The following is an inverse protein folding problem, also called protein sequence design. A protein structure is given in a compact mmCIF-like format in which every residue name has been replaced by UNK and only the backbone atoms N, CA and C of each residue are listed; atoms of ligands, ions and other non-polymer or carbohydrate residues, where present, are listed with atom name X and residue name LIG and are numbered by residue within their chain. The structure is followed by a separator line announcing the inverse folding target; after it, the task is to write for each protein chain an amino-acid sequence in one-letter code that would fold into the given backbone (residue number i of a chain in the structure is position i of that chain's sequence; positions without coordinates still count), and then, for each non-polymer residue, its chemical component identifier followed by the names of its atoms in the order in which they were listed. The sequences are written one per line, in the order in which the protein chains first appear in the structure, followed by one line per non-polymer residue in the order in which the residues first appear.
data_IF_135377656255
#
_entry.id   IF_135377656255
#
_cell.length_a   1.000
_cell.length_b   1.000
_cell.length_c   1.000
_cell.angle_alpha   90.00
_cell.angle_beta   90.00
_cell.angle_gamma   90.00
#
_symmetry.space_group_name_H-M   'P 1'
#
loop_
_entity.id
_entity.type
_entity.pdbx_description
1 polymer ?
#
# COMPACT_ATOMS: atom_id res chain seq x y z
N UNK A 1 -35.34 56.31 -9.80
CA UNK A 1 -34.73 56.95 -10.51
C UNK A 1 -33.96 55.64 -11.07
N UNK A 2 -33.47 54.70 -11.94
CA UNK A 2 -32.87 53.70 -11.27
C UNK A 2 -31.26 53.42 -11.93
N UNK A 3 -30.55 53.11 -11.19
CA UNK A 3 -29.38 52.86 -11.04
C UNK A 3 -28.99 51.86 -12.26
N UNK A 4 -28.67 52.09 -13.40
CA UNK A 4 -28.30 50.53 -14.41
C UNK A 4 -26.97 50.46 -13.87
N UNK A 5 -26.71 49.26 -13.65
CA UNK A 5 -25.23 48.62 -13.32
C UNK A 5 -24.83 47.87 -14.94
N UNK A 6 -23.80 48.05 -15.55
CA UNK A 6 -23.53 47.68 -16.53
C UNK A 6 -22.89 46.31 -16.05
N UNK A 7 -23.93 45.16 -16.46
CA UNK A 7 -23.58 43.50 -16.33
C UNK A 7 -22.76 43.71 -17.75
N UNK A 8 -20.94 42.99 -17.22
CA UNK A 8 -19.84 42.86 -17.59
C UNK A 8 -20.15 41.55 -18.34
N UNK A 9 -20.42 41.40 -19.95
CA UNK A 9 -20.86 40.11 -20.35
C UNK A 9 -19.62 38.89 -19.97
N UNK A 10 -19.55 38.02 -18.92
CA UNK A 10 -18.96 37.17 -18.78
C UNK A 10 -18.70 36.13 -20.15
N UNK A 11 -16.85 35.90 -20.04
CA UNK A 11 -16.73 35.08 -21.13
C UNK A 11 -17.32 33.72 -21.11
N UNK A 12 -17.50 33.16 -20.16
CA UNK A 12 -17.99 31.77 -19.57
C UNK A 12 -19.61 31.78 -20.22
N UNK A 13 -20.33 32.67 -20.09
CA UNK A 13 -21.56 32.57 -21.10
C UNK A 13 -21.86 33.16 -22.21
N UNK A 14 -20.67 33.62 -22.83
CA UNK A 14 -20.58 33.26 -24.79
C UNK A 14 -20.59 31.97 -25.11
N UNK A 15 -19.81 31.67 -23.90
CA UNK A 15 -18.88 30.24 -24.62
C UNK A 15 -20.00 28.61 -24.27
N UNK A 16 -20.63 29.10 -23.49
CA UNK A 16 -21.97 27.98 -22.97
C UNK A 16 -22.75 28.12 -24.31
N UNK A 17 -23.33 28.74 -24.86
CA UNK A 17 -24.03 29.35 -26.13
C UNK A 17 -23.83 29.17 -27.26
N UNK A 18 -22.96 28.77 -27.32
CA UNK A 18 -22.26 28.20 -29.14
C UNK A 18 -22.39 26.92 -28.85
N UNK A 19 -23.37 25.83 -28.35
CA UNK A 19 -23.42 24.62 -28.70
C UNK A 19 -23.89 24.17 -30.05
N UNK A 20 -22.86 24.13 -30.87
CA UNK A 20 -23.28 22.62 -32.30
C UNK A 20 -22.35 21.34 -31.78
N UNK A 21 -23.14 20.49 -31.71
CA UNK A 21 -23.03 18.90 -31.48
C UNK A 21 -22.46 18.32 -32.81
N UNK A 22 -21.32 18.07 -32.98
CA UNK A 22 -20.98 16.56 -33.69
C UNK A 22 -19.64 16.08 -33.61
N UNK A 23 -19.87 14.54 -33.43
CA UNK A 23 -18.94 13.64 -32.92
C UNK A 23 -17.53 13.78 -33.39
N UNK A 24 -16.48 12.96 -32.46
CA UNK A 24 -15.58 12.25 -32.63
C UNK A 24 -14.41 12.44 -31.76
N UNK A 25 -14.64 11.75 -30.39
CA UNK A 25 -13.53 12.28 -29.63
C UNK A 25 -11.88 11.60 -30.10
N UNK A 26 -11.25 12.74 -30.38
CA UNK A 26 -9.90 13.14 -30.67
C UNK A 26 -9.47 13.81 -29.35
N UNK A 27 -8.81 13.40 -28.20
CA UNK A 27 -8.72 13.77 -26.73
C UNK A 27 -7.88 14.77 -27.07
N UNK A 28 -7.63 16.41 -27.19
CA UNK A 28 -5.94 17.26 -27.14
C UNK A 28 -5.27 16.61 -26.58
N UNK A 29 -4.18 15.92 -26.77
CA UNK A 29 -3.19 16.14 -26.12
C UNK A 29 -2.43 17.60 -26.11
N UNK A 30 -2.80 17.93 -24.68
CA UNK A 30 -1.92 19.19 -23.70
C UNK A 30 -0.69 19.17 -24.49
N UNK A 31 -0.40 19.15 -25.39
CA UNK A 31 1.21 19.48 -25.21
C UNK A 31 1.15 20.84 -24.11
N UNK A 32 2.46 20.42 -22.99
CA UNK A 32 2.42 21.23 -22.62
C UNK A 32 3.62 22.28 -23.06
N UNK A 33 3.25 23.41 -23.93
CA UNK A 33 4.28 23.84 -24.48
C UNK A 33 5.05 24.80 -23.00
N UNK A 34 6.33 24.41 -23.00
CA UNK A 34 7.04 24.88 -21.64
C UNK A 34 7.32 26.34 -22.17
N UNK A 35 6.34 27.06 -21.82
CA UNK A 35 7.02 28.67 -21.42
C UNK A 35 7.92 29.18 -20.86
N UNK A 36 8.28 28.09 -20.43
CA UNK A 36 9.78 28.68 -19.53
C UNK A 36 11.02 27.96 -20.35
N UNK A 37 11.03 27.17 -21.38
CA UNK A 37 11.83 26.84 -22.54
C UNK A 37 12.16 27.98 -23.44
N UNK A 38 10.72 28.50 -23.59
CA UNK A 38 10.83 29.70 -24.47
C UNK A 38 11.29 31.29 -23.99
N UNK A 39 11.58 30.97 -22.55
CA UNK A 39 12.41 32.34 -22.28
C UNK A 39 13.96 31.97 -21.59
N UNK A 40 14.49 30.48 -22.42
CA UNK A 40 15.51 30.84 -22.28
C UNK A 40 16.49 30.85 -23.49
N UNK A 41 15.90 30.33 -24.17
CA UNK A 41 16.43 30.78 -26.24
C UNK A 41 16.37 31.94 -26.44
N UNK A 42 15.46 33.03 -26.55
CA UNK A 42 15.14 34.50 -26.23
C UNK A 42 16.21 34.93 -25.78
N UNK A 43 16.52 34.45 -24.29
CA UNK A 43 18.18 34.97 -23.50
C UNK A 43 18.94 34.68 -24.36
N UNK A 44 19.36 33.71 -24.73
CA UNK A 44 20.91 33.60 -24.98
C UNK A 44 20.97 33.85 -26.43
N UNK A 45 19.35 33.97 -27.29
CA UNK A 45 18.94 35.19 -28.17
C UNK A 45 19.64 36.56 -28.34
N UNK A 46 18.91 36.88 -27.09
CA UNK A 46 19.34 38.72 -26.60
C UNK A 46 21.18 38.68 -26.06
N UNK A 47 21.67 37.66 -25.27
CA UNK A 47 22.44 37.92 -25.29
C UNK A 47 23.83 38.10 -26.15
N UNK A 48 23.40 37.06 -27.29
CA UNK A 48 24.01 37.01 -28.42
C UNK A 48 24.23 38.42 -29.24
N UNK A 49 22.95 38.93 -29.42
CA UNK A 49 22.52 39.95 -30.44
C UNK A 49 23.39 41.15 -29.24
N UNK A 50 23.43 41.08 -27.74
CA UNK A 50 24.07 42.40 -27.19
C UNK A 50 25.37 42.66 -26.97
N UNK A 51 25.93 41.02 -27.37
CA UNK A 51 27.70 40.98 -27.45
C UNK A 51 27.95 41.13 -28.77
N UNK A 52 27.17 41.25 -29.44
CA UNK A 52 27.86 41.13 -30.87
C UNK A 52 27.23 43.10 -31.45
N UNK A 53 26.76 43.81 -30.42
CA UNK A 53 26.43 45.76 -30.62
C UNK A 53 27.14 46.41 -29.54
N UNK A 54 27.74 45.67 -29.00
CA UNK A 54 28.56 45.82 -27.21
C UNK A 54 30.02 47.23 -28.09
N UNK A 55 29.84 48.76 -27.75
CA UNK A 55 31.37 49.47 -28.04
C UNK A 55 31.86 48.60 -27.14
N UNK A 56 33.21 48.54 -27.16
CA UNK A 56 34.60 47.80 -26.71
C UNK A 56 34.77 49.03 -25.53
N UNK A 57 34.52 49.74 -25.18
CA UNK A 57 34.96 51.10 -24.67
C UNK A 57 34.19 51.22 -23.36
N UNK A 58 33.00 50.72 -22.92
CA UNK A 58 32.09 50.85 -21.85
C UNK A 58 31.44 49.61 -21.76
N UNK A 59 31.84 48.21 -21.31
CA UNK A 59 30.34 47.70 -20.87
C UNK A 59 29.57 47.75 -19.73
N UNK A 60 28.35 47.91 -19.78
CA UNK A 60 27.35 47.60 -19.48
C UNK A 60 27.37 46.20 -18.86
N UNK A 61 27.52 45.99 -17.10
CA UNK A 61 27.58 44.81 -16.51
C UNK A 61 25.97 44.32 -16.16
N UNK A 62 25.75 43.47 -17.24
CA UNK A 62 24.29 42.27 -17.50
C UNK A 62 24.60 41.06 -16.44
N UNK A 63 25.52 41.57 -15.32
CA UNK A 63 25.54 40.38 -14.62
C UNK A 63 24.37 40.20 -13.44
N UNK A 64 23.48 41.25 -12.92
CA UNK A 64 22.28 41.29 -12.37
C UNK A 64 21.42 40.39 -12.89
N UNK A 65 21.42 40.18 -14.23
CA UNK A 65 20.32 39.46 -14.98
C UNK A 65 20.65 38.15 -15.51
N UNK A 66 21.73 38.10 -15.56
CA UNK A 66 22.85 36.35 -15.91
C UNK A 66 22.46 35.90 -14.15
N UNK A 67 22.60 36.49 -13.01
CA UNK A 67 21.96 35.93 -11.96
C UNK A 67 20.79 35.64 -11.56
N UNK A 68 19.41 36.38 -11.90
CA UNK A 68 18.40 35.94 -11.83
C UNK A 68 17.84 35.04 -12.75
N UNK A 69 18.77 35.01 -14.18
CA UNK A 69 18.39 33.40 -14.55
C UNK A 69 18.98 32.36 -14.29
N UNK A 70 20.13 32.94 -13.19
CA UNK A 70 20.85 31.02 -13.26
C UNK A 70 19.40 30.85 -11.46
N UNK A 71 19.26 31.69 -10.67
CA UNK A 71 18.31 31.54 -10.02
C UNK A 71 16.75 30.94 -10.21
N UNK A 72 16.34 31.34 -11.61
CA UNK A 72 15.41 30.52 -12.33
C UNK A 72 15.51 29.18 -12.44
N UNK A 73 16.78 28.94 -13.63
CA UNK A 73 17.20 27.41 -13.55
C UNK A 73 17.35 26.75 -12.70
N UNK A 74 17.63 27.47 -11.16
CA UNK A 74 17.87 26.52 -10.02
C UNK A 74 16.81 26.14 -9.62
N UNK A 75 15.90 26.71 -9.59
CA UNK A 75 14.20 26.70 -9.07
C UNK A 75 13.88 25.60 -10.03
N UNK A 76 13.91 25.63 -11.32
CA UNK A 76 13.53 24.90 -12.34
C UNK A 76 14.26 23.56 -12.44
N UNK A 77 15.50 23.09 -11.94
CA UNK A 77 15.90 22.31 -11.70
C UNK A 77 15.26 21.51 -10.30
N UNK A 78 15.25 22.41 -9.33
CA UNK A 78 14.55 21.96 -8.19
C UNK A 78 13.25 21.62 -8.55
N UNK A 79 12.12 22.04 -8.97
CA UNK A 79 11.14 21.62 -9.81
C UNK A 79 10.71 20.25 -10.38
N UNK A 80 11.92 19.80 -11.24
CA UNK A 80 12.61 18.90 -12.10
C UNK A 80 12.40 17.68 -11.43
N UNK A 81 13.16 18.20 -10.14
CA UNK A 81 13.97 17.03 -9.56
C UNK A 81 12.62 16.69 -8.20
N UNK A 82 11.70 17.63 -8.07
CA UNK A 82 10.49 17.03 -7.65
C UNK A 82 9.67 16.52 -8.17
N UNK A 83 9.78 16.24 -9.64
CA UNK A 83 8.58 15.83 -10.15
C UNK A 83 9.37 14.68 -10.31
N UNK A 84 10.91 14.13 -11.04
CA UNK A 84 11.19 12.64 -10.82
C UNK A 84 11.12 12.07 -9.31
N UNK A 85 11.09 12.46 -8.39
CA UNK A 85 11.31 12.19 -7.24
C UNK A 85 9.67 11.64 -6.88
N UNK A 86 8.64 12.46 -7.03
CA UNK A 86 7.03 11.96 -7.26
C UNK A 86 6.92 10.91 -8.27
N UNK A 87 7.58 10.94 -9.60
CA UNK A 87 7.17 9.43 -10.17
C UNK A 87 7.91 8.71 -9.74
N UNK A 88 9.44 8.47 -9.10
CA UNK A 88 10.07 7.43 -8.50
C UNK A 88 9.02 6.67 -7.39
N UNK A 89 8.48 7.66 -6.49
CA UNK A 89 7.68 6.89 -5.53
C UNK A 89 6.07 6.53 -6.20
N UNK A 90 5.60 6.64 -6.97
CA UNK A 90 4.62 6.67 -7.62
C UNK A 90 5.01 5.03 -8.49
N UNK A 91 6.30 5.29 -8.86
CA UNK A 91 6.76 4.01 -9.37
C UNK A 91 6.95 3.12 -8.38
N UNK A 92 7.50 3.13 -7.49
CA UNK A 92 7.78 2.04 -6.51
C UNK A 92 6.19 1.31 -5.57
N UNK A 93 4.75 2.47 -6.14
CA UNK A 93 4.32 1.97 -5.10
C UNK A 93 2.87 1.18 -6.55
N UNK A 94 3.80 1.09 -7.78
CA UNK A 94 2.76 0.09 -8.55
C UNK A 94 3.57 -1.30 -8.88
N UNK A 95 4.80 -1.11 -8.72
CA UNK A 95 5.82 -2.40 -8.15
C UNK A 95 5.20 -3.62 -7.11
N UNK A 96 5.11 -2.69 -6.58
CA UNK A 96 5.07 -3.30 -4.94
C UNK A 96 3.18 -3.53 -5.09
N UNK A 97 2.32 -3.11 -5.55
CA UNK A 97 0.93 -3.61 -6.09
C UNK A 97 1.01 -5.04 -7.03
N UNK A 98 2.09 -5.19 -7.86
CA UNK A 98 2.32 -5.90 -8.60
C UNK A 98 2.59 -6.97 -7.74
N UNK A 99 3.66 -7.23 -6.98
CA UNK A 99 4.18 -8.29 -6.10
C UNK A 99 2.86 -8.28 -5.15
N UNK A 100 2.20 -7.32 -5.00
CA UNK A 100 0.63 -7.83 -3.71
C UNK A 100 -0.31 -8.54 -4.73
N UNK A 101 -0.69 -8.22 -5.93
CA UNK A 101 -1.32 -8.86 -6.92
C UNK A 101 -0.90 -10.86 -6.84
N UNK A 102 0.56 -11.02 -6.35
CA UNK A 102 1.04 -11.98 -6.37
C UNK A 102 0.92 -13.01 -5.12
N UNK A 103 0.17 -12.21 -4.46
CA UNK A 103 -0.14 -13.08 -2.79
C UNK A 103 -1.86 -13.55 -2.81
N UNK A 104 -2.10 -12.53 -3.57
CA UNK A 104 -3.92 -12.94 -3.89
C UNK A 104 -4.22 -14.35 -4.03
N UNK A 105 -4.80 -15.15 -3.36
CA UNK A 105 -5.22 -16.84 -3.31
C UNK A 105 -3.82 -17.30 -2.80
N UNK A 106 -2.64 -17.26 -2.14
CA UNK A 106 -1.84 -17.84 -1.27
C UNK A 106 -2.29 -17.56 -0.11
N UNK A 107 -1.52 -18.64 0.97
CA UNK A 107 -1.95 -18.96 1.58
C UNK A 107 -0.25 -18.16 2.82
N UNK A 108 -0.57 -17.52 3.38
CA UNK A 108 0.18 -16.72 4.55
C UNK A 108 -0.07 -17.59 6.04
N UNK A 109 1.24 -17.47 6.86
CA UNK A 109 1.09 -18.12 7.95
C UNK A 109 1.11 -16.66 8.75
N UNK A 110 0.64 -16.50 10.18
CA UNK A 110 0.00 -15.12 10.86
C UNK A 110 0.21 -15.25 12.30
N UNK A 111 0.76 -14.80 13.21
CA UNK A 111 0.15 -14.99 14.15
C UNK A 111 -1.05 -14.27 14.88
N UNK A 112 -1.57 -15.05 15.40
CA UNK A 112 -3.26 -15.38 15.06
C UNK A 112 -4.35 -16.26 15.85
N UNK A 113 -4.81 -16.02 16.51
CA UNK A 113 -6.04 -17.01 17.21
C UNK A 113 -7.03 -17.75 16.32
N UNK A 114 -7.20 -16.75 15.08
CA UNK A 114 -8.40 -17.68 14.22
C UNK A 114 -8.21 -18.16 12.89
N UNK A 115 -8.77 -19.11 12.54
CA UNK A 115 -8.83 -19.42 10.68
C UNK A 115 -9.73 -19.54 10.70
N UNK A 116 -10.45 -19.28 9.17
CA UNK A 116 -10.87 -20.37 8.30
C UNK A 116 -10.66 -21.74 7.92
N UNK A 117 -11.15 -22.80 8.67
CA UNK A 117 -10.98 -23.63 8.32
C UNK A 117 -11.71 -24.38 6.93
N UNK A 118 -11.41 -25.06 5.94
CA UNK A 118 -11.89 -26.20 5.35
C UNK A 118 -11.90 -27.47 5.80
N UNK A 119 -12.70 -28.06 7.21
CA UNK A 119 -12.60 -29.16 7.56
C UNK A 119 -12.26 -30.43 7.09
N UNK A 120 -12.70 -30.51 5.28
CA UNK A 120 -12.69 -31.45 4.39
C UNK A 120 -11.28 -32.08 4.28
N UNK A 121 -10.27 -30.91 4.65
CA UNK A 121 -8.76 -31.45 5.18
C UNK A 121 -8.08 -31.29 6.23
N UNK A 122 -7.08 -31.77 6.24
CA UNK A 122 -6.46 -31.21 7.69
C UNK A 122 -5.76 -29.92 7.68
N UNK A 123 -5.86 -29.11 8.96
CA UNK A 123 -5.65 -27.74 8.94
C UNK A 123 -4.26 -28.23 9.82
N UNK A 124 -3.43 -27.28 9.37
CA UNK A 124 -1.90 -27.63 10.47
C UNK A 124 -1.07 -25.78 10.56
N UNK A 125 -0.81 -26.18 11.98
CA UNK A 125 -0.61 -24.54 12.36
C UNK A 125 0.45 -24.92 13.35
N UNK A 126 1.04 -24.00 13.90
CA UNK A 126 2.06 -23.84 15.13
C UNK A 126 1.82 -23.40 16.13
N UNK A 127 2.57 -23.93 17.07
CA UNK A 127 2.59 -22.92 18.50
C UNK A 127 3.78 -22.51 18.56
N UNK A 128 3.81 -21.14 19.27
CA UNK A 128 5.31 -20.63 19.68
C UNK A 128 5.62 -20.88 21.26
N UNK A 129 6.27 -21.85 21.62
CA UNK A 129 7.07 -22.20 22.40
C UNK A 129 7.87 -21.39 23.25
N UNK A 130 7.66 -20.12 24.19
CA UNK A 130 8.46 -19.50 24.93
C UNK A 130 10.04 -20.01 25.40
N UNK A 131 9.65 -20.88 26.19
CA UNK A 131 10.74 -21.63 26.61
C UNK A 131 10.25 -23.10 26.79
N UNK A 132 11.48 -24.07 27.32
CA UNK A 132 10.86 -25.76 27.52
C UNK A 132 9.65 -25.94 28.17
N UNK A 133 8.34 -26.89 27.79
CA UNK A 133 7.12 -27.00 28.41
C UNK A 133 7.02 -28.20 28.90
N UNK A 134 6.24 -29.17 30.01
CA UNK A 134 6.16 -30.19 29.74
C UNK A 134 4.42 -30.89 29.18
N UNK A 135 3.61 -29.57 29.06
CA UNK A 135 2.10 -29.92 29.37
C UNK A 135 1.40 -28.81 27.91
N UNK A 136 1.86 -28.73 26.96
CA UNK A 136 1.50 -27.78 25.85
C UNK A 136 -0.02 -28.74 25.20
N UNK A 137 -0.82 -27.17 25.54
CA UNK A 137 -1.93 -27.85 24.53
C UNK A 137 -2.67 -27.15 23.55
N UNK A 138 -3.48 -27.20 22.70
CA UNK A 138 -3.95 -26.48 21.51
C UNK A 138 -5.69 -26.79 21.74
N UNK A 139 -6.37 -25.89 22.31
CA UNK A 139 -7.91 -26.10 22.65
C UNK A 139 -8.36 -25.35 21.55
N UNK A 140 -9.26 -25.74 20.75
CA UNK A 140 -10.18 -25.40 19.45
C UNK A 140 -11.16 -25.20 19.59
N UNK A 141 -12.10 -24.47 18.87
CA UNK A 141 -13.28 -23.35 19.55
C UNK A 141 -13.89 -22.90 18.24
N UNK A 142 -15.14 -23.76 18.19
CA UNK A 142 -16.50 -23.27 16.77
C UNK A 142 -16.70 -21.46 17.16
N UNK A 143 -17.65 -21.13 16.36
CA UNK A 143 -17.77 -20.04 16.16
C UNK A 143 -18.94 -19.63 16.98
N UNK A 144 -19.46 -20.74 17.75
CA UNK A 144 -20.22 -20.04 18.88
C UNK A 144 -19.46 -20.33 20.60
N UNK A 145 -18.47 -20.50 20.23
CA UNK A 145 -17.01 -20.81 21.49
C UNK A 145 -16.95 -22.10 22.23
N UNK A 146 -17.83 -22.73 21.58
CA UNK A 146 -17.56 -24.29 22.14
C UNK A 146 -16.56 -25.31 22.13
N UNK A 147 -16.13 -25.56 23.13
CA UNK A 147 -14.61 -26.21 22.43
C UNK A 147 -15.21 -27.84 22.16
N UNK A 148 -14.19 -28.35 20.51
CA UNK A 148 -14.71 -28.89 19.76
C UNK A 148 -13.40 -30.21 20.00
N UNK A 149 -12.62 -29.36 20.74
CA UNK A 149 -10.86 -30.29 20.04
C UNK A 149 -10.05 -30.07 21.29
N UNK A 150 -10.10 -30.76 21.92
CA UNK A 150 -8.36 -30.64 22.33
C UNK A 150 -7.25 -31.27 22.19
N UNK A 151 -6.35 -30.69 21.25
CA UNK A 151 -4.85 -31.23 21.05
C UNK A 151 -3.79 -31.01 21.71
N UNK A 152 -3.24 -32.15 22.39
CA UNK A 152 -2.13 -32.70 23.25
C UNK A 152 -1.03 -32.55 22.45
N UNK A 153 -0.24 -31.69 23.31
CA UNK A 153 1.57 -31.12 22.50
C UNK A 153 2.64 -31.57 23.10
N UNK A 154 2.18 -32.00 24.44
CA UNK A 154 2.94 -32.53 25.86
C UNK A 154 3.92 -31.47 25.73
N UNK A 155 5.21 -32.76 25.91
CA UNK A 155 6.13 -31.55 26.55
C UNK A 155 7.06 -31.10 24.91
N UNK A 156 7.37 -29.92 24.73
CA UNK A 156 8.13 -28.89 24.30
C UNK A 156 8.96 -28.33 24.31
N UNK A 157 10.12 -28.64 23.37
CA UNK A 157 11.35 -27.69 23.46
C UNK A 157 10.55 -26.05 23.03
N UNK A 158 12.07 -24.64 23.60
CA UNK A 158 11.58 -23.46 23.22
C UNK A 158 11.82 -23.94 21.68
N UNK A 159 10.41 -23.15 20.66
CA UNK A 159 10.81 -22.93 19.43
C UNK A 159 9.15 -23.04 18.72
N UNK A 160 8.70 -23.18 17.47
CA UNK A 160 7.92 -23.62 16.92
C UNK A 160 7.90 -24.94 17.08
N UNK A 161 6.28 -25.67 17.49
CA UNK A 161 5.71 -27.02 17.85
C UNK A 161 4.52 -26.82 16.96
N UNK A 162 4.28 -27.87 16.02
CA UNK A 162 3.07 -28.27 14.85
C UNK A 162 2.40 -28.83 15.77
N UNK A 163 1.06 -28.73 15.11
CA UNK A 163 0.04 -29.08 15.53
C UNK A 163 -0.90 -29.45 14.42
N UNK A 164 -1.53 -30.54 14.08
CA UNK A 164 -2.13 -30.98 13.14
C UNK A 164 -3.96 -31.38 13.42
N UNK A 165 -4.68 -30.86 13.08
CA UNK A 165 -6.33 -31.11 13.39
C UNK A 165 -6.86 -31.35 11.71
N UNK A 166 -7.76 -32.66 12.26
CA UNK A 166 -7.94 -33.47 11.16
C UNK A 166 -9.61 -32.92 10.63
N UNK A 167 -10.05 -31.71 11.64
CA UNK A 167 -11.60 -30.86 11.51
C UNK A 167 -12.69 -31.61 11.85
N UNK A 168 -12.11 -32.62 13.15
CA UNK A 168 -13.16 -33.37 13.89
C UNK A 168 -13.43 -33.07 15.28
N UNK A 169 -14.26 -33.54 15.97
CA UNK A 169 -14.38 -33.33 17.77
C UNK A 169 -14.01 -34.40 18.24
N UNK A 170 -14.40 -34.29 19.30
CA UNK A 170 -14.00 -35.31 20.45
C UNK A 170 -14.07 -36.70 20.21
N UNK A 171 -15.44 -36.60 19.75
CA UNK A 171 -16.01 -38.04 19.36
C UNK A 171 -15.81 -38.69 17.70
N UNK A 172 -14.86 -38.06 16.86
CA UNK A 172 -14.67 -38.02 15.26
C UNK A 172 -15.59 -37.76 14.76
N UNK A 173 -16.64 -36.87 14.98
CA UNK A 173 -17.32 -36.43 13.94
C UNK A 173 -16.91 -35.42 13.55
N UNK A 174 -16.77 -35.41 11.95
CA UNK A 174 -16.58 -33.92 11.27
C UNK A 174 -17.58 -33.08 11.20
N UNK A 175 -16.44 -32.15 11.54
CA UNK A 175 -17.53 -30.71 11.44
C UNK A 175 -17.40 -29.98 10.35
N UNK A 176 -18.55 -29.12 10.26
CA UNK A 176 -18.61 -27.88 9.22
C UNK A 176 -17.44 -26.93 8.62
N UNK A 177 -17.40 -26.72 7.58
CA UNK A 177 -16.21 -25.55 7.25
C UNK A 177 -16.71 -24.35 8.11
N UNK A 178 -15.44 -23.28 8.58
CA UNK A 178 -15.64 -22.50 9.09
C UNK A 178 -14.94 -21.59 9.84
N UNK A 179 -15.11 -20.37 10.86
CA UNK A 179 -14.16 -19.89 11.29
C UNK A 179 -14.00 -20.91 12.77
N UNK A 180 -13.24 -20.87 13.04
CA UNK A 180 -12.39 -21.68 14.45
C UNK A 180 -11.73 -20.73 14.89
N UNK A 181 -11.84 -20.87 16.48
CA UNK A 181 -10.56 -20.49 17.18
C UNK A 181 -9.85 -21.01 17.91
N UNK A 182 -8.03 -21.06 18.11
CA UNK A 182 -7.22 -21.72 18.63
C UNK A 182 -6.77 -21.17 19.68
N UNK A 183 -6.62 -21.76 20.73
CA UNK A 183 -6.14 -21.22 21.77
C UNK A 183 -4.81 -22.13 22.52
N UNK A 184 -3.53 -21.92 22.27
CA UNK A 184 -2.46 -22.70 22.88
C UNK A 184 -2.42 -22.49 24.47
N UNK A 185 -1.96 -23.07 25.56
CA UNK A 185 -1.46 -23.02 26.90
C UNK A 185 -0.49 -23.88 26.98
N UNK A 186 -0.10 -23.65 28.21
CA UNK A 186 0.86 -24.40 29.24
C UNK A 186 0.80 -24.21 30.13
N UNK A 187 1.19 -25.01 31.06
CA UNK A 187 1.83 -24.83 32.64
C UNK A 187 3.19 -24.69 32.96
N UNK A 188 3.07 -23.02 33.37
CA UNK A 188 4.69 -23.16 34.06
C UNK A 188 4.45 -22.61 35.15
N UNK A 189 5.56 -22.96 36.18
CA UNK A 189 5.76 -22.72 37.70
C UNK A 189 4.06 -23.35 38.52
N UNK A 190 3.26 -24.01 37.74
CA UNK A 190 2.13 -24.36 38.27
C UNK A 190 0.90 -23.37 37.75
N UNK A 191 1.08 -22.77 37.12
CA UNK A 191 0.40 -21.34 36.25
C UNK A 191 -0.10 -21.74 35.01
N UNK A 192 -1.29 -21.51 34.14
CA UNK A 192 -1.53 -21.51 33.09
C UNK A 192 -0.93 -20.08 32.52
N UNK A 193 -0.02 -20.34 31.10
CA UNK A 193 -0.07 -19.08 30.18
C UNK A 193 0.03 -19.44 29.51
N UNK A 194 -0.46 -18.90 27.98
CA UNK A 194 -0.87 -18.60 26.93
C UNK A 194 0.31 -18.25 25.99
N UNK A 195 0.32 -19.17 24.88
CA UNK A 195 1.52 -19.71 24.14
C UNK A 195 0.80 -18.90 22.74
N UNK A 196 1.38 -18.07 21.30
CA UNK A 196 0.83 -17.55 20.13
C UNK A 196 1.12 -18.80 19.51
N UNK A 197 0.07 -18.74 18.50
CA UNK A 197 -0.29 -19.37 17.44
C UNK A 197 0.04 -19.27 16.22
N UNK A 198 0.15 -19.71 15.02
CA UNK A 198 1.10 -19.87 14.04
C UNK A 198 -0.34 -20.30 13.09
N UNK A 199 -1.07 -19.57 12.08
CA UNK A 199 -2.32 -20.16 11.30
C UNK A 199 -1.99 -19.58 10.19
N UNK A 200 -2.17 -20.69 9.14
CA UNK A 200 -2.56 -20.60 7.95
C UNK A 200 -3.85 -19.64 7.17
N UNK A 201 -3.86 -18.86 6.55
CA UNK A 201 -4.63 -17.51 6.05
C UNK A 201 -4.49 -17.58 4.67
N UNK A 202 -5.62 -17.60 3.65
CA UNK A 202 -5.82 -17.36 2.59
C UNK A 202 -5.61 -15.94 2.24
N UNK A 203 -5.07 -15.12 1.39
CA UNK A 203 -4.98 -13.83 1.43
C UNK A 203 -6.18 -13.74 0.36
N UNK A 204 -7.28 -13.18 0.46
CA UNK A 204 -8.62 -12.67 -0.44
C UNK A 204 -8.32 -11.67 -1.40
N UNK A 205 -8.17 -10.29 -0.87
CA UNK A 205 -7.39 -9.14 -1.95
C UNK A 205 -6.12 -8.62 -1.08
N UNK A 206 -5.57 -7.39 -2.11
CA UNK A 206 -4.63 -6.50 -1.07
C UNK A 206 -5.08 -5.19 -1.47
N UNK A 207 -4.78 -4.26 -0.24
CA UNK A 207 -5.19 -2.98 -0.19
C UNK A 207 -3.63 -2.24 0.50
N UNK A 208 -3.72 -0.95 -0.21
CA UNK A 208 -2.92 -0.25 0.67
C UNK A 208 -3.44 1.09 1.16
N UNK A 209 -3.02 1.36 2.33
CA UNK A 209 -3.59 2.47 3.08
C UNK A 209 -2.87 3.87 2.91
N UNK A 210 -3.63 5.14 3.24
CA UNK A 210 -2.89 6.27 2.77
C UNK A 210 -1.55 6.25 3.67
N UNK A 211 -0.48 5.98 3.23
CA UNK A 211 0.84 5.70 3.96
C UNK A 211 1.48 5.13 3.44
N UNK A 212 1.22 3.71 2.15
CA UNK A 212 2.35 3.13 1.46
C UNK A 212 2.09 1.65 1.99
N UNK A 213 1.58 1.81 3.33
CA UNK A 213 1.52 0.15 4.10
C UNK A 213 0.38 -0.76 3.22
N UNK A 214 1.51 -2.29 2.44
CA UNK A 214 0.59 -2.70 2.21
C UNK A 214 -0.82 -3.65 3.07
N UNK A 215 -1.51 -4.16 3.09
CA UNK A 215 -2.39 -4.33 3.69
C UNK A 215 -3.19 -6.10 3.37
N UNK A 216 -3.52 -7.06 3.79
CA UNK A 216 -4.08 -8.25 3.31
C UNK A 216 -4.95 -8.11 3.97
N UNK A 217 -6.21 -8.73 3.14
CA UNK A 217 -7.36 -8.84 3.36
C UNK A 217 -7.67 -10.47 3.44
N UNK A 218 -7.40 -10.88 4.44
CA UNK A 218 -7.22 -12.59 5.00
C UNK A 218 -8.46 -13.16 5.61
N UNK A 219 -8.64 -14.41 5.21
CA UNK A 219 -10.16 -15.61 4.92
C UNK A 219 -10.40 -15.75 6.67
N UNK A 220 -11.38 -15.14 7.15
CA UNK A 220 -11.85 -15.06 8.50
C UNK A 220 -11.31 -14.00 9.75
N UNK A 221 -10.49 -13.50 9.08
CA UNK A 221 -9.28 -13.08 9.94
C UNK A 221 -9.51 -11.06 9.80
N UNK A 222 -9.49 -11.01 8.58
CA UNK A 222 -9.51 -9.12 8.22
C UNK A 222 -8.79 -8.80 7.98
N UNK A 223 -8.52 -7.72 7.67
CA UNK A 223 -7.26 -6.73 7.37
C UNK A 223 -6.21 -6.92 8.64
N UNK A 224 -5.06 -7.36 7.46
CA UNK A 224 -3.89 -7.24 8.55
C UNK A 224 -2.40 -6.82 7.70
N UNK A 225 -1.96 -6.02 8.44
CA UNK A 225 -0.78 -5.60 7.69
C UNK A 225 0.13 -6.52 7.44
N UNK A 226 0.83 -6.67 5.56
CA UNK A 226 2.21 -7.38 5.51
C UNK A 226 2.98 -7.64 6.59
N UNK A 227 3.44 -6.71 7.31
CA UNK A 227 4.34 -6.42 8.22
C UNK A 227 4.36 -7.70 9.23
N UNK A 228 3.02 -8.18 9.52
CA UNK A 228 2.72 -9.37 10.71
C UNK A 228 2.56 -10.51 9.78
N UNK A 229 3.12 -10.68 8.78
CA UNK A 229 3.02 -12.04 8.11
C UNK A 229 4.79 -12.22 8.87
N UNK A 230 4.48 -13.65 8.77
CA UNK A 230 5.37 -14.80 9.37
C UNK A 230 6.18 -15.28 7.78
N UNK A 231 5.49 -15.63 7.37
CA UNK A 231 5.88 -16.29 5.97
C UNK A 231 4.68 -16.62 5.15
N UNK A 232 5.21 -16.43 3.83
CA UNK A 232 4.11 -16.19 2.16
C UNK A 232 4.48 -18.10 1.97
N UNK A 233 3.71 -18.58 1.25
CA UNK A 233 3.46 -19.67 0.97
C UNK A 233 3.52 -21.22 1.57
N UNK A 234 3.01 -21.75 1.71
CA UNK A 234 3.28 -23.51 1.52
C UNK A 234 2.83 -24.47 0.44
#
# INVERSE_FOLDING_TARGET
MAVESTTGVNLNDVLKNSGVSDGTTKKPTTEKTDKNALGKDAFLQLLVTQMQHQNPLDPQDNGEFVAQLAQFSSLEGIQTLNSSVNSIITGMGSSQALQASSLVGRSVIVQNEKAMVDTTKSFTGQVVVPQNITDGKVTIKDKDGNVVKTIQLGEQKKGNADFIWDGTNDKNEKLSPGNYTFTATTTVDGKAAIMYTLLPATVNSVSFQNGGEMMLNLAGIGKLGISKVQTIGI
#
